data_IF_300142458849
#
_entry.id   IF_300142458849
#
_cell.length_a   1.000
_cell.length_b   1.000
_cell.length_c   1.000
_cell.angle_alpha   90.00
_cell.angle_beta   90.00
_cell.angle_gamma   90.00
#
_symmetry.space_group_name_H-M   'P 1'
#
loop_
_entity.id
_entity.type
_entity.pdbx_description
1 polymer ?
#
# COMPACT_ATOMS: atom_id res chain seq x y z
N UNK A 1 7.51 23.83 -14.65
CA UNK A 1 7.49 23.11 -12.93
C UNK A 1 6.46 22.06 -13.07
N UNK A 2 6.85 21.16 -12.27
CA UNK A 2 5.61 19.52 -12.67
C UNK A 2 4.68 20.26 -11.39
N UNK A 3 3.76 19.66 -11.63
CA UNK A 3 2.46 20.61 -10.56
C UNK A 3 2.73 19.20 -9.03
N UNK A 4 2.99 19.86 -8.12
CA UNK A 4 3.51 19.44 -6.84
C UNK A 4 1.88 18.28 -6.63
N UNK A 5 2.05 17.27 -5.81
CA UNK A 5 1.07 16.04 -5.17
C UNK A 5 0.61 16.78 -4.04
N UNK A 6 -0.88 16.85 -4.14
CA UNK A 6 -1.44 16.86 -2.70
C UNK A 6 -1.48 15.56 -2.27
N UNK A 7 -1.17 15.87 -0.68
CA UNK A 7 -1.41 14.58 -0.57
C UNK A 7 -2.04 14.91 1.18
N UNK A 8 -3.67 14.40 0.75
CA UNK A 8 -4.61 14.53 1.72
C UNK A 8 -4.67 13.51 2.81
N UNK A 9 -4.70 14.37 4.24
CA UNK A 9 -4.95 13.05 5.66
C UNK A 9 -6.16 12.21 5.68
N UNK A 10 -5.68 10.54 5.77
CA UNK A 10 -6.70 10.04 6.14
C UNK A 10 -7.27 9.79 7.31
N UNK A 11 -7.95 11.06 7.82
CA UNK A 11 -8.51 11.60 8.90
C UNK A 11 -9.32 10.45 9.85
N UNK A 12 -9.68 9.48 9.27
CA UNK A 12 -10.71 8.30 9.66
C UNK A 12 -10.05 7.75 10.68
N UNK A 13 -8.39 7.40 9.92
CA UNK A 13 -7.36 6.54 10.73
C UNK A 13 -6.58 7.25 11.86
N UNK A 14 -6.33 8.97 11.86
CA UNK A 14 -5.48 9.41 12.24
C UNK A 14 -6.79 9.56 13.72
N UNK A 15 -7.59 9.80 13.72
CA UNK A 15 -8.74 9.79 15.10
C UNK A 15 -8.96 8.29 15.30
N UNK A 16 -9.32 7.27 14.79
CA UNK A 16 -8.93 6.10 15.19
C UNK A 16 -7.85 5.91 16.36
N UNK A 17 -6.70 6.43 15.57
CA UNK A 17 -4.96 6.19 16.32
C UNK A 17 -5.41 7.12 17.45
N UNK A 18 -5.71 8.42 17.64
CA UNK A 18 -5.89 8.78 18.91
C UNK A 18 -6.92 8.64 19.94
N UNK A 19 -7.88 8.41 19.66
CA UNK A 19 -9.04 7.58 20.80
C UNK A 19 -8.81 6.15 21.03
N UNK A 20 -7.91 5.49 20.30
CA UNK A 20 -7.89 4.01 20.94
C UNK A 20 -6.45 3.87 22.34
N UNK A 21 -6.81 3.61 23.29
CA UNK A 21 -5.73 3.54 24.22
C UNK A 21 -4.85 2.23 23.42
N UNK A 22 -5.36 1.31 22.77
CA UNK A 22 -4.52 -0.05 21.71
C UNK A 22 -5.28 -0.13 20.76
N UNK A 23 -4.15 -0.26 19.12
CA UNK A 23 -4.93 -0.59 18.36
C UNK A 23 -4.33 -1.47 17.50
N UNK A 24 -5.01 -2.39 16.25
CA UNK A 24 -4.35 -2.99 15.30
C UNK A 24 -4.57 -2.67 14.26
N UNK A 25 -2.89 -2.48 13.46
CA UNK A 25 -3.40 -2.32 12.12
C UNK A 25 -2.85 -3.77 11.17
N UNK A 26 -3.55 -4.18 10.07
CA UNK A 26 -2.76 -5.31 9.66
C UNK A 26 -2.95 -4.87 8.16
N UNK A 27 -1.80 -5.25 7.55
CA UNK A 27 -1.49 -4.90 6.17
C UNK A 27 -1.49 -5.97 5.52
N UNK A 28 -2.53 -6.42 4.53
CA UNK A 28 -3.01 -6.91 3.58
C UNK A 28 -2.94 -7.05 2.21
N UNK A 29 -2.03 -8.21 2.03
CA UNK A 29 -1.65 -8.14 0.42
C UNK A 29 -1.03 -9.23 -0.36
N UNK A 30 -0.24 -8.78 -1.44
CA UNK A 30 0.74 -10.29 -2.02
C UNK A 30 2.33 -9.42 -1.42
N UNK A 31 2.83 -9.86 -2.92
CA UNK A 31 4.67 -10.33 -2.41
C UNK A 31 4.84 -8.65 -2.55
N UNK A 32 4.65 -7.54 -2.69
CA UNK A 32 4.66 -6.20 -2.33
C UNK A 32 4.07 -6.08 -0.78
N UNK A 33 3.48 -6.73 0.11
CA UNK A 33 3.44 -6.50 1.03
C UNK A 33 4.17 -7.40 2.23
N UNK A 34 4.11 -8.86 1.20
CA UNK A 34 5.15 -9.67 2.49
C UNK A 34 6.55 -9.12 2.54
N UNK A 35 6.75 -9.29 3.55
CA UNK A 35 8.33 -8.93 4.56
C UNK A 35 9.00 -10.48 4.10
N UNK A 36 9.48 -10.87 2.79
CA UNK A 36 10.23 -12.13 2.39
C UNK A 36 11.78 -11.49 2.06
N UNK A 37 12.17 -10.22 1.74
CA UNK A 37 13.43 -9.54 1.39
C UNK A 37 14.08 -8.75 2.59
N UNK A 38 15.48 -9.17 2.27
CA UNK A 38 16.27 -8.06 3.48
C UNK A 38 16.32 -6.99 3.06
N UNK A 39 16.31 -5.92 4.53
CA UNK A 39 16.54 -4.26 4.08
C UNK A 39 14.64 -3.86 4.92
N UNK A 40 14.80 -2.81 5.20
CA UNK A 40 13.79 -1.55 5.42
C UNK A 40 12.70 -2.20 4.33
N UNK A 41 11.03 -2.46 5.09
CA UNK A 41 10.07 -2.61 4.12
C UNK A 41 9.31 -1.42 4.49
N UNK A 42 7.83 -1.28 3.74
CA UNK A 42 7.18 -0.21 4.06
C UNK A 42 6.31 -0.35 5.45
N UNK A 43 6.40 -1.17 5.31
CA UNK A 43 5.44 -2.00 6.64
C UNK A 43 6.48 -1.15 8.09
N UNK A 44 7.74 -1.98 8.12
CA UNK A 44 8.77 -1.70 8.99
C UNK A 44 8.58 0.46 9.40
N UNK A 45 8.93 0.99 7.95
CA UNK A 45 8.37 2.20 8.01
C UNK A 45 7.23 3.00 8.70
N UNK A 46 5.96 2.33 8.56
CA UNK A 46 4.54 2.59 9.10
C UNK A 46 4.46 2.63 10.46
N UNK A 47 5.31 1.27 11.11
CA UNK A 47 5.72 0.89 12.66
C UNK A 47 6.51 1.40 13.54
N UNK A 48 7.77 2.16 12.50
CA UNK A 48 8.41 3.15 13.13
C UNK A 48 7.33 4.47 13.23
N UNK A 49 7.20 4.71 12.05
CA UNK A 49 6.58 5.76 12.45
C UNK A 49 5.23 6.46 13.27
N UNK A 50 4.32 5.05 13.74
CA UNK A 50 3.50 5.22 14.44
C UNK A 50 3.69 5.09 15.82
N UNK A 51 4.92 3.84 16.04
CA UNK A 51 5.50 4.39 17.34
C UNK A 51 6.20 4.93 17.94
N UNK A 52 6.88 6.53 16.62
CA UNK A 52 7.17 7.18 17.45
C UNK A 52 6.27 8.48 17.99
N UNK A 53 4.81 8.22 17.46
CA UNK A 53 3.67 9.39 17.62
C UNK A 53 2.97 8.81 18.88
N UNK A 54 2.77 7.05 19.09
CA UNK A 54 1.91 6.78 19.92
C UNK A 54 2.22 5.81 20.70
N UNK A 55 4.02 5.48 21.11
CA UNK A 55 4.58 4.29 21.68
C UNK A 55 4.32 3.26 21.83
N UNK A 56 3.65 2.17 22.57
CA UNK A 56 3.59 0.57 22.54
C UNK A 56 1.80 0.62 22.32
N UNK A 57 1.38 1.45 22.25
CA UNK A 57 -0.24 1.65 21.98
C UNK A 57 -0.53 1.09 20.90
N UNK A 58 0.01 0.39 19.95
CA UNK A 58 -0.53 -0.75 18.61
C UNK A 58 0.41 -1.69 18.61
N UNK A 59 -0.11 -2.68 17.75
CA UNK A 59 0.66 -3.49 16.75
C UNK A 59 0.85 -3.49 15.46
N UNK A 60 1.28 -3.63 15.26
CA UNK A 60 1.41 -4.07 13.31
C UNK A 60 1.29 -5.41 12.81
N UNK A 61 0.37 -6.11 12.06
CA UNK A 61 0.32 -7.43 11.96
C UNK A 61 0.56 -7.45 9.95
N UNK A 62 2.01 -8.21 9.36
CA UNK A 62 2.02 -8.06 8.06
C UNK A 62 1.26 -9.29 7.49
N UNK A 63 0.36 -9.49 7.25
CA UNK A 63 -0.69 -10.32 6.22
C UNK A 63 -0.03 -10.40 4.96
N UNK A 64 1.08 -10.10 4.29
CA UNK A 64 1.06 -10.70 3.05
C UNK A 64 1.40 -11.97 2.49
N UNK A 65 1.22 -12.42 1.53
CA UNK A 65 1.66 -13.58 0.94
C UNK A 65 2.10 -13.51 -0.34
N UNK A 66 3.15 -13.28 -0.53
CA UNK A 66 3.47 -13.89 -2.64
C UNK A 66 2.67 -14.46 -3.26
N UNK A 67 3.04 -13.93 -4.15
CA UNK A 67 2.04 -14.54 -5.79
C UNK A 67 0.11 -14.48 -5.76
N UNK A 68 -0.22 -14.31 -4.22
CA UNK A 68 -2.00 -14.14 -4.04
C UNK A 68 -2.80 -12.75 -4.58
N UNK A 69 -3.65 -13.57 -5.11
CA UNK A 69 -4.42 -12.57 -5.88
C UNK A 69 -5.95 -12.15 -5.00
N UNK A 70 -6.69 -11.34 -5.10
CA UNK A 70 -7.74 -11.06 -4.52
C UNK A 70 -8.35 -12.45 -3.98
N UNK A 71 -8.94 -13.56 -4.74
CA UNK A 71 -9.65 -14.69 -4.74
C UNK A 71 -9.21 -15.33 -3.42
N UNK A 72 -7.32 -15.58 -3.49
CA UNK A 72 -6.43 -16.21 -2.18
C UNK A 72 -6.11 -15.42 -1.22
N UNK A 73 -6.46 -14.18 -1.29
CA UNK A 73 -6.96 -13.41 -0.38
C UNK A 73 -8.25 -13.25 0.63
N UNK A 74 -9.43 -13.30 0.01
CA UNK A 74 -10.54 -13.58 0.35
C UNK A 74 -10.94 -15.08 1.09
N UNK A 75 -9.74 -15.96 0.39
CA UNK A 75 -10.26 -17.34 1.05
C UNK A 75 -9.02 -17.56 2.14
N UNK A 76 -8.30 -16.73 2.78
CA UNK A 76 -7.30 -16.42 3.65
C UNK A 76 -7.59 -15.50 5.00
N UNK A 77 -9.37 -14.63 4.59
CA UNK A 77 -9.20 -13.49 5.19
C UNK A 77 -9.61 -13.42 7.06
N UNK A 78 -10.19 -15.01 6.65
CA UNK A 78 -10.97 -14.68 8.53
C UNK A 78 -9.42 -15.69 9.40
N UNK A 79 -8.14 -15.82 8.53
CA UNK A 79 -7.36 -16.62 9.36
C UNK A 79 -6.28 -15.59 9.63
N UNK A 80 -6.11 -14.82 8.68
CA UNK A 80 -5.00 -13.52 8.39
C UNK A 80 -5.20 -12.29 8.75
N UNK A 81 -6.69 -11.79 8.79
CA UNK A 81 -6.54 -10.16 8.80
C UNK A 81 -7.94 -10.39 10.13
N UNK A 82 -9.43 -11.00 10.45
CA UNK A 82 -10.57 -11.02 11.50
C UNK A 82 -10.15 -11.56 12.44
N UNK A 83 -9.17 -12.90 12.71
CA UNK A 83 -8.58 -13.47 13.70
C UNK A 83 -7.48 -12.22 15.07
N UNK A 84 -7.43 -11.19 13.76
CA UNK A 84 -6.22 -10.38 15.11
C UNK A 84 -6.53 -8.91 15.29
N UNK A 85 -8.69 -9.04 15.24
CA UNK A 85 -9.45 -7.78 15.25
C UNK A 85 -8.69 -6.64 14.88
N UNK A 86 -8.82 -6.22 14.02
CA UNK A 86 -7.89 -5.06 13.52
C UNK A 86 -8.85 -3.59 13.92
N UNK A 87 -8.41 -2.56 14.00
CA UNK A 87 -8.78 -1.34 13.91
C UNK A 87 -8.79 -0.37 12.41
N UNK A 88 -7.55 -0.59 11.81
CA UNK A 88 -7.36 -0.36 10.63
C UNK A 88 -6.61 -1.46 9.80
N UNK A 89 -7.27 -1.89 8.54
CA UNK A 89 -6.59 -2.39 7.14
C UNK A 89 -6.47 -2.26 6.18
N UNK A 90 -4.90 -2.41 5.56
CA UNK A 90 -4.56 -1.88 4.72
C UNK A 90 -4.34 -2.80 3.92
N UNK A 91 -5.13 -2.25 2.46
CA UNK A 91 -5.39 -3.31 1.56
C UNK A 91 -4.53 -3.02 0.53
N UNK A 92 -4.00 -4.09 -0.34
CA UNK A 92 -3.04 -3.80 -1.82
C UNK A 92 -3.17 -5.04 -2.66
N UNK A 93 -4.01 -5.39 -3.23
CA UNK A 93 -3.74 -6.55 -3.76
C UNK A 93 -3.92 -5.61 -5.66
N UNK A 94 -4.18 -6.55 -6.77
CA UNK A 94 -3.87 -5.91 -8.56
C UNK A 94 -2.98 -6.58 -9.01
N UNK A 95 -2.09 -6.81 -8.07
CA UNK A 95 -0.72 -6.95 -9.07
C UNK A 95 -0.34 -8.33 -9.54
N UNK A 96 -1.27 -9.44 -9.13
CA UNK A 96 -1.37 -10.82 -9.37
C UNK A 96 -2.64 -10.96 -10.10
N UNK A 97 -3.74 -10.30 -9.75
CA UNK A 97 -4.98 -10.34 -10.58
C UNK A 97 -5.32 -9.95 -11.87
N UNK A 98 -3.84 -9.01 -12.46
CA UNK A 98 -3.88 -8.54 -13.51
C UNK A 98 -2.40 -9.32 -14.43
N UNK A 99 -2.55 -10.69 -13.99
CA UNK A 99 -1.68 -11.62 -14.62
C UNK A 99 -2.50 -12.33 -15.40
N UNK A 100 -2.18 -12.37 -17.12
CA UNK A 100 -2.85 -12.75 -17.63
C UNK A 100 -3.27 -14.17 -18.14
N UNK A 101 -1.65 -14.89 -17.28
CA UNK A 101 -1.76 -16.86 -17.02
C UNK A 101 -2.86 -17.20 -15.92
N UNK A 102 -3.62 -17.85 -16.38
CA UNK A 102 -3.88 -18.93 -15.50
C UNK A 102 -3.35 -19.71 -14.39
N UNK A 103 -3.35 -19.79 -13.46
CA UNK A 103 -4.68 -19.45 -12.50
C UNK A 103 -4.98 -17.97 -12.05
N UNK A 104 -3.88 -17.42 -12.16
CA UNK A 104 -3.51 -16.00 -11.76
C UNK A 104 -4.38 -14.79 -12.04
N UNK A 105 -4.92 -15.06 -13.56
CA UNK A 105 -5.81 -14.22 -13.90
C UNK A 105 -7.38 -13.99 -13.08
N UNK A 106 -7.41 -12.87 -12.91
CA UNK A 106 -9.03 -12.46 -12.23
C UNK A 106 -9.81 -11.27 -13.30
N UNK A 107 -10.83 -11.63 -13.93
CA UNK A 107 -11.58 -10.96 -14.13
C UNK A 107 -11.96 -9.46 -13.73
N UNK A 108 -12.13 -8.26 -14.54
CA UNK A 108 -11.68 -7.19 -13.76
C UNK A 108 -13.73 -7.29 -13.33
N UNK A 109 -14.81 -7.79 -13.79
CA UNK A 109 -15.86 -7.54 -12.52
C UNK A 109 -15.58 -8.42 -11.50
N UNK A 110 -14.93 -9.75 -11.29
CA UNK A 110 -14.43 -10.53 -10.33
C UNK A 110 -13.81 -9.78 -9.44
N UNK A 111 -12.55 -9.18 -9.85
CA UNK A 111 -11.76 -8.26 -9.01
C UNK A 111 -12.78 -7.12 -8.28
N UNK A 112 -13.55 -6.69 -9.01
CA UNK A 112 -14.41 -5.52 -8.45
C UNK A 112 -15.18 -6.23 -7.65
N UNK A 113 -15.94 -7.18 -7.71
CA UNK A 113 -16.88 -7.83 -6.49
C UNK A 113 -15.94 -8.42 -5.37
N UNK A 114 -15.24 -9.08 -5.17
CA UNK A 114 -13.80 -9.13 -4.37
C UNK A 114 -12.77 -8.04 -3.35
N UNK A 115 -13.19 -7.39 -4.61
CA UNK A 115 -12.54 -5.90 -3.88
C UNK A 115 -13.55 -5.34 -3.09
N UNK A 116 -15.06 -5.20 -3.45
CA UNK A 116 -16.17 -5.08 -2.38
C UNK A 116 -16.03 -5.99 -1.61
N UNK A 117 -16.16 -7.26 -1.57
CA UNK A 117 -16.08 -8.14 -1.02
C UNK A 117 -15.41 -8.11 0.38
N UNK A 118 -13.91 -7.48 0.23
CA UNK A 118 -12.94 -7.40 1.00
C UNK A 118 -13.28 -6.04 2.04
N UNK A 119 -13.42 -4.92 1.34
CA UNK A 119 -14.32 -3.83 2.10
C UNK A 119 -15.35 -4.02 3.01
N UNK A 120 -16.56 -4.66 2.76
CA UNK A 120 -17.45 -4.97 3.54
C UNK A 120 -17.17 -6.09 4.75
N UNK A 121 -16.08 -6.93 4.53
CA UNK A 121 -15.58 -7.81 5.52
C UNK A 121 -14.66 -7.20 6.45
N UNK A 122 -14.37 -6.31 5.76
CA UNK A 122 -13.18 -5.05 7.19
C UNK A 122 -14.07 -4.19 8.09
N UNK A 123 -14.88 -4.08 7.50
CA UNK A 123 -16.06 -2.86 7.89
C UNK A 123 -16.82 -3.73 8.78
N UNK A 124 -17.29 -4.70 8.39
CA UNK A 124 -18.28 -5.90 9.50
C UNK A 124 -17.24 -6.13 10.82
N UNK A 125 -16.08 -6.20 10.53
CA UNK A 125 -15.21 -5.86 11.60
C UNK A 125 -15.43 -4.52 12.56
N UNK A 126 -15.89 -3.62 12.21
CA UNK A 126 -15.36 -2.50 12.43
C UNK A 126 -14.31 -1.66 12.48
N UNK A 127 -13.65 -2.53 11.93
CA UNK A 127 -12.52 -1.99 11.45
C UNK A 127 -12.60 -0.74 10.06
N UNK A 128 -11.26 -0.12 9.60
CA UNK A 128 -11.48 0.89 8.75
C UNK A 128 -10.17 0.71 7.36
N UNK A 129 -11.08 0.35 6.44
CA UNK A 129 -10.33 -0.21 5.01
C UNK A 129 -9.75 1.20 4.80
N UNK A 130 -8.61 0.85 4.39
CA UNK A 130 -7.42 1.63 3.70
C UNK A 130 -7.17 1.09 2.12
N UNK A 131 -7.20 1.73 1.25
CA UNK A 131 -6.67 1.38 -0.07
C UNK A 131 -5.34 1.66 -0.55
N UNK A 132 -4.42 1.10 -1.03
CA UNK A 132 -3.11 1.42 -1.54
C UNK A 132 -2.97 0.52 -3.05
N UNK A 133 -2.62 1.66 -3.93
CA UNK A 133 -2.63 1.03 -5.24
C UNK A 133 -1.35 0.79 -5.32
N UNK A 134 -1.15 -0.08 -6.48
CA UNK A 134 0.13 -0.41 -6.67
C UNK A 134 1.52 0.65 -7.20
N UNK A 135 2.60 0.81 -7.31
CA UNK A 135 3.42 1.65 -7.92
C UNK A 135 3.42 1.78 -9.47
N UNK A 136 4.28 2.77 -10.02
CA UNK A 136 4.12 2.27 -11.53
C UNK A 136 5.74 1.36 -11.23
N UNK A 137 4.93 0.48 -12.59
CA UNK A 137 6.18 -0.06 -12.86
C UNK A 137 7.24 -0.21 -13.92
N UNK A 138 7.96 -0.94 -14.36
CA UNK A 138 8.45 -1.11 -15.44
C UNK A 138 8.09 -1.58 -16.76
N UNK A 139 6.33 -0.84 -17.29
CA UNK A 139 6.11 -1.55 -18.11
C UNK A 139 6.82 -1.70 -19.39
N UNK A 140 7.74 -1.08 -20.45
CA UNK A 140 8.58 -1.35 -21.18
C UNK A 140 9.53 -2.92 -20.98
N UNK A 141 9.58 -3.61 -19.96
CA UNK A 141 9.50 -4.82 -19.91
C UNK A 141 9.13 -5.79 -19.28
N UNK A 142 7.69 -5.56 -19.37
CA UNK A 142 7.08 -6.48 -19.52
C UNK A 142 6.44 -7.11 -20.58
N UNK A 143 5.47 -8.13 -20.59
CA UNK A 143 5.01 -8.56 -21.74
C UNK A 143 3.40 -7.31 -22.20
N UNK A 144 3.21 -7.38 -23.15
CA UNK A 144 2.34 -5.94 -23.51
C UNK A 144 0.98 -6.10 -22.84
N UNK A 145 0.34 -7.41 -22.89
CA UNK A 145 -1.05 -7.55 -22.49
C UNK A 145 -0.76 -7.30 -20.63
N UNK A 146 0.38 -7.43 -20.29
CA UNK A 146 0.47 -7.60 -19.16
C UNK A 146 0.76 -6.45 -18.61
N UNK A 147 1.55 -5.26 -19.53
CA UNK A 147 1.30 -3.97 -19.28
C UNK A 147 0.18 -3.13 -19.26
N UNK A 148 -0.47 -3.63 -20.12
CA UNK A 148 -1.94 -2.65 -20.29
C UNK A 148 -2.87 -3.43 -19.12
N UNK A 149 -3.11 -4.51 -18.82
CA UNK A 149 -3.46 -4.89 -17.65
C UNK A 149 -3.47 -4.39 -16.46
N UNK A 150 -2.06 -4.12 -16.13
CA UNK A 150 -1.63 -3.68 -14.72
C UNK A 150 -1.91 -1.96 -14.70
N UNK A 151 -1.84 -1.44 -15.71
CA UNK A 151 -2.41 -0.16 -15.91
C UNK A 151 -3.60 0.10 -15.11
N UNK A 152 -5.08 -0.82 -16.27
CA UNK A 152 -6.38 -0.87 -15.96
C UNK A 152 -6.70 -1.37 -14.43
N UNK A 153 -5.67 -2.36 -13.95
CA UNK A 153 -6.10 -2.81 -12.41
C UNK A 153 -5.39 -1.64 -11.55
N UNK A 154 -4.92 -0.87 -11.78
CA UNK A 154 -4.65 0.96 -11.41
C UNK A 154 -6.14 1.58 -10.84
N UNK A 155 -6.40 1.69 -12.41
CA UNK A 155 -7.84 2.34 -12.48
C UNK A 155 -8.56 1.76 -11.79
N UNK A 156 -9.09 -0.06 -11.65
CA UNK A 156 -9.49 -0.31 -11.11
C UNK A 156 -10.04 -0.37 -9.38
N UNK A 157 -8.74 -0.06 -8.59
CA UNK A 157 -8.56 -0.08 -7.23
C UNK A 157 -8.86 1.49 -7.36
N UNK A 158 -8.99 2.61 -8.10
CA UNK A 158 -8.99 4.19 -7.72
C UNK A 158 -10.80 4.31 -7.46
N UNK A 159 -11.38 3.10 -8.97
CA UNK A 159 -12.50 2.80 -8.67
C UNK A 159 -13.39 2.33 -7.63
N UNK A 160 -13.01 1.06 -7.33
CA UNK A 160 -13.08 0.77 -5.86
C UNK A 160 -13.48 1.61 -4.44
N UNK A 161 -11.94 2.22 -4.39
CA UNK A 161 -11.97 3.15 -3.04
C UNK A 161 -13.09 4.31 -3.42
N UNK A 162 -13.30 4.73 -4.50
CA UNK A 162 -14.22 5.75 -4.46
C UNK A 162 -15.85 5.13 -4.40
N UNK A 163 -16.13 4.01 -5.50
CA UNK A 163 -17.63 3.04 -5.41
C UNK A 163 -17.82 3.25 -4.04
N UNK A 164 -16.67 2.62 -2.88
CA UNK A 164 -16.73 2.11 -1.72
C UNK A 164 -16.66 3.09 -0.95
N UNK A 165 -16.42 4.77 -1.18
CA UNK A 165 -15.97 5.51 -0.09
C UNK A 165 -15.15 5.62 0.71
N UNK A 166 -13.70 4.75 0.32
CA UNK A 166 -12.57 4.50 1.47
C UNK A 166 -11.61 5.13 1.08
N UNK A 167 -10.47 5.28 2.04
CA UNK A 167 -9.41 6.25 1.82
C UNK A 167 -8.67 5.63 0.59
N UNK A 168 -7.98 6.21 -0.28
CA UNK A 168 -6.61 5.34 -1.16
C UNK A 168 -5.72 6.31 -1.04
N UNK A 169 -4.29 5.43 -0.75
CA UNK A 169 -3.52 5.78 -0.72
C UNK A 169 -2.36 5.34 -2.27
N UNK A 170 -2.66 6.47 -3.30
CA UNK A 170 -2.30 6.22 -4.68
C UNK A 170 -0.83 6.19 -4.88
N UNK A 171 -0.34 5.36 -4.56
CA UNK A 171 0.99 5.15 -4.71
C UNK A 171 2.13 5.02 -6.29
N UNK A 172 0.94 4.62 -7.06
CA UNK A 172 0.82 4.81 -8.73
C UNK A 172 0.93 6.32 -8.95
N UNK A 173 -0.19 7.19 -8.28
CA UNK A 173 0.52 8.63 -8.41
C UNK A 173 1.60 9.08 -8.23
N UNK A 174 2.05 9.12 -7.00
CA UNK A 174 3.20 9.50 -6.32
C UNK A 174 4.77 8.73 -7.39
N UNK A 175 4.67 7.82 -7.88
CA UNK A 175 6.02 7.05 -8.83
C UNK A 175 5.72 7.46 -10.27
N UNK A 176 4.27 7.67 -10.56
CA UNK A 176 4.27 8.75 -11.87
C UNK A 176 5.04 9.99 -12.11
N UNK A 177 4.91 10.59 -10.87
CA UNK A 177 5.64 12.12 -10.69
C UNK A 177 7.32 11.79 -10.25
N UNK A 178 7.68 10.80 -9.92
CA UNK A 178 8.98 10.35 -9.69
C UNK A 178 9.67 10.79 -11.58
N UNK A 179 11.04 11.46 -11.56
CA UNK A 179 11.30 10.92 -13.00
C UNK A 179 12.11 9.45 -13.12
N UNK A 180 11.92 9.65 -14.94
CA UNK A 180 12.07 8.29 -15.01
C UNK A 180 13.24 6.93 -14.84
N UNK A 181 14.39 7.77 -14.42
CA UNK A 181 15.45 7.59 -14.39
C UNK A 181 15.61 7.48 -12.81
N UNK A 182 15.33 7.97 -12.15
CA UNK A 182 14.93 7.73 -10.29
C UNK A 182 13.96 6.48 -10.39
N UNK A 183 13.24 6.56 -11.18
CA UNK A 183 12.42 5.09 -11.14
C UNK A 183 12.81 3.84 -11.31
N UNK A 184 13.59 3.95 -12.82
CA UNK A 184 14.00 2.80 -13.12
C UNK A 184 15.04 2.27 -12.45
N UNK A 185 16.72 3.33 -12.06
CA UNK A 185 17.97 3.23 -11.56
C UNK A 185 17.49 3.09 -9.63
N UNK A 186 16.86 3.75 -9.10
CA UNK A 186 16.47 3.83 -8.16
C UNK A 186 15.32 3.38 -7.22
N UNK A 187 14.20 3.08 -7.49
CA UNK A 187 13.41 2.38 -6.93
C UNK A 187 12.69 1.21 -7.24
N UNK A 188 13.09 0.51 -8.83
CA UNK A 188 12.73 -0.54 -9.01
C UNK A 188 13.88 -1.53 -8.59
N UNK A 189 13.64 -2.98 -8.21
CA UNK A 189 13.96 -3.78 -8.15
C UNK A 189 14.47 -5.12 -9.46
N UNK A 190 13.06 -5.26 -10.05
CA UNK A 190 13.03 -5.31 -11.39
C UNK A 190 11.85 -5.19 -12.06
N UNK A 191 10.90 -5.32 -13.39
CA UNK A 191 9.93 -4.52 -13.69
C UNK A 191 8.71 -4.70 -12.86
N UNK A 192 8.38 -5.34 -11.91
CA UNK A 192 7.40 -5.87 -10.85
C UNK A 192 7.88 -5.44 -9.05
N UNK A 193 8.81 -5.62 -9.00
CA UNK A 193 9.08 -4.86 -7.32
C UNK A 193 9.64 -4.01 -7.24
N UNK A 194 9.33 -3.52 -6.51
CA UNK A 194 10.00 -1.87 -5.43
C UNK A 194 11.56 -2.85 -4.90
N UNK A 195 12.62 -2.15 -4.66
CA UNK A 195 13.78 -2.11 -3.66
C UNK A 195 13.26 -1.72 -2.80
N UNK A 196 14.39 -1.96 -1.62
CA UNK A 196 14.34 -0.95 -0.37
C UNK A 196 14.22 0.27 -0.41
N UNK A 197 14.97 1.37 -1.21
CA UNK A 197 14.57 2.51 -1.78
C UNK A 197 12.76 2.53 -1.73
N UNK A 198 12.61 2.07 -2.83
CA UNK A 198 11.06 2.00 -3.28
C UNK A 198 10.29 1.79 -2.09
N UNK A 199 10.46 0.45 -1.06
CA UNK A 199 10.05 0.27 0.05
C UNK A 199 9.50 1.25 1.10
N UNK A 200 10.91 2.19 1.55
CA UNK A 200 11.02 3.25 1.68
C UNK A 200 10.34 4.03 1.75
N UNK A 201 10.11 4.87 0.43
CA UNK A 201 9.19 5.81 -0.55
C UNK A 201 8.24 5.25 -0.44
N UNK A 202 7.74 4.08 -0.47
CA UNK A 202 6.17 3.73 0.03
C UNK A 202 5.45 4.00 1.32
N UNK A 203 6.35 3.63 2.04
CA UNK A 203 6.24 4.40 3.35
C UNK A 203 6.41 5.29 4.09
N UNK A 204 7.41 5.97 3.78
CA UNK A 204 7.10 7.58 3.89
C UNK A 204 5.76 8.55 3.54
N UNK A 205 5.39 8.17 2.15
CA UNK A 205 4.29 8.59 1.61
C UNK A 205 2.39 8.15 2.50
N UNK A 206 2.69 6.68 2.97
CA UNK A 206 1.68 6.08 4.25
C UNK A 206 1.93 6.98 5.29
N UNK A 207 3.04 7.03 6.52
CA UNK A 207 3.10 8.28 6.85
C UNK A 207 2.40 9.79 6.89
N UNK A 208 2.48 10.75 5.61
CA UNK A 208 2.26 11.66 5.30
C UNK A 208 1.07 11.97 5.33
N UNK A 209 0.08 10.69 4.77
CA UNK A 209 -1.57 10.36 4.76
C UNK A 209 -1.97 9.89 6.48
N UNK A 210 -0.93 9.73 7.39
CA UNK A 210 -1.59 9.39 8.51
C UNK A 210 -1.41 10.34 9.55
N UNK A 211 -0.75 11.33 8.99
CA UNK A 211 -0.54 12.79 9.86
C UNK A 211 0.99 12.59 10.60
N UNK A 212 1.93 11.65 10.72
CA UNK A 212 3.02 11.30 10.76
C UNK A 212 4.13 11.96 9.93
N UNK A 213 4.61 12.77 10.47
CA UNK A 213 5.88 13.33 10.11
C UNK A 213 7.15 12.35 10.25
N UNK A 214 8.08 12.11 8.77
CA UNK A 214 8.96 11.19 9.04
C UNK A 214 10.07 11.64 9.33
N UNK A 215 10.29 13.42 9.22
CA UNK A 215 11.15 14.02 9.71
C UNK A 215 11.35 14.06 11.28
N UNK A 216 10.23 13.84 12.15
CA UNK A 216 10.19 13.74 13.22
C UNK A 216 10.80 12.45 14.42
N UNK A 217 11.06 11.61 13.35
CA UNK A 217 11.36 10.16 13.67
C UNK A 217 13.20 9.88 14.59
N UNK A 218 13.14 9.35 15.24
CA UNK A 218 14.40 9.57 16.02
C UNK A 218 15.48 8.25 15.41
N UNK A 219 16.55 8.94 14.73
CA UNK A 219 17.31 7.43 13.84
C UNK A 219 16.14 7.20 12.51
N UNK A 220 15.88 8.32 12.17
CA UNK A 220 15.36 8.37 10.65
C UNK A 220 16.33 8.32 9.53
N UNK A 221 17.85 8.73 9.84
CA UNK A 221 18.66 8.47 8.49
C UNK A 221 18.43 7.61 7.53
N UNK A 222 18.00 6.37 7.57
CA UNK A 222 17.68 5.18 6.21
C UNK A 222 16.56 5.90 5.55
N UNK A 223 15.99 6.77 6.27
CA UNK A 223 14.43 7.35 5.35
C UNK A 223 14.70 8.65 4.83
N UNK A 224 15.83 9.52 5.00
CA UNK A 224 16.13 10.87 4.31
C UNK A 224 16.13 10.48 2.95
N UNK A 225 16.80 10.05 2.47
CA UNK A 225 16.99 9.73 0.67
C UNK A 225 14.90 9.52 0.32
N UNK A 226 14.08 9.00 0.84
CA UNK A 226 12.67 8.36 0.40
C UNK A 226 12.29 10.09 0.73
N UNK A 227 12.66 10.67 2.40
CA UNK A 227 11.93 11.84 2.99
C UNK A 227 12.14 13.16 1.65
N UNK A 228 13.15 13.07 1.38
CA UNK A 228 14.23 14.13 0.09
C UNK A 228 13.02 13.97 -1.35
N UNK A 229 12.82 12.70 -1.86
CA UNK A 229 12.16 12.25 -2.52
C UNK A 229 10.68 12.69 -2.66
N UNK A 230 10.03 12.19 -1.60
CA UNK A 230 8.91 12.80 -1.51
C UNK A 230 8.73 14.68 -1.39
N UNK A 231 9.46 15.32 -0.99
CA UNK A 231 9.44 16.68 -0.79
C UNK A 231 9.91 17.43 -2.17
N UNK A 232 10.37 16.35 -3.12
CA UNK A 232 10.56 16.87 -4.14
C UNK A 232 9.25 16.91 -5.04
N UNK A 233 8.49 16.30 -4.60
CA UNK A 233 6.98 16.01 -5.86
C UNK A 233 5.69 16.20 -4.76
N UNK A 234 5.91 16.24 -3.84
CA UNK A 234 4.64 16.41 -2.82
C UNK A 234 4.64 17.94 -2.37
N UNK A 235 3.42 18.61 -2.21
CA UNK A 235 3.22 19.87 -1.68
C UNK A 235 3.35 19.90 0.11
#
# INVERSE_FOLDING_TARGET
MAEKISTPLCREVVDRMKERDYFRVVVFGASNTERYMPGIHWSDVLEVGIRSVYGRKFHLINAGVSGNNTREGLARFERDVASFSPDIVIVTFAGNDCNPNPPKYVPEEEFNENMDLIISKIRALGAIPVLQTYYKMHYDRMEAKRAELARRYMILVREAAARNNVFLVDQFKYFNAVPVETLLYKLLLNPMHVNEFGKTFIGVNLLHHFGIDPEGIVHNEPLLPAIGLYNSIAE
#
